data_IF_623937648739
#
_entry.id   IF_623937648739
#
_cell.length_a   1.000
_cell.length_b   1.000
_cell.length_c   1.000
_cell.angle_alpha   90.00
_cell.angle_beta   90.00
_cell.angle_gamma   90.00
#
_symmetry.space_group_name_H-M   'P 1'
#
loop_
_entity.id
_entity.type
_entity.pdbx_description
1 polymer ?
#
# COMPACT_ATOMS: atom_id res chain seq x y z
N UNK A 1 7.37 -22.63 21.08
CA UNK A 1 6.21 -22.37 20.57
C UNK A 1 5.84 -23.35 18.97
N UNK A 2 4.58 -24.13 19.37
CA UNK A 2 3.99 -25.14 18.63
C UNK A 2 3.01 -25.05 17.71
N UNK A 3 3.09 -25.03 16.78
CA UNK A 3 1.88 -24.40 15.84
C UNK A 3 0.99 -25.63 15.97
N UNK A 4 -0.29 -25.14 15.44
CA UNK A 4 -1.47 -25.80 15.22
C UNK A 4 -1.62 -26.58 13.68
N UNK A 5 -0.50 -27.13 12.87
CA UNK A 5 -0.64 -27.61 11.62
C UNK A 5 -1.45 -28.60 11.53
N UNK A 6 -1.88 -28.08 10.02
CA UNK A 6 -2.91 -28.31 9.30
C UNK A 6 -4.40 -28.32 10.49
N UNK A 7 -4.86 -27.43 11.32
CA UNK A 7 -5.72 -26.95 11.08
C UNK A 7 -6.32 -25.94 10.64
N UNK A 8 -5.48 -25.37 9.61
CA UNK A 8 -5.89 -23.99 8.64
C UNK A 8 -6.78 -25.23 7.72
N UNK A 9 -6.19 -26.05 7.17
CA UNK A 9 -6.59 -27.43 6.47
C UNK A 9 -7.84 -27.47 6.56
N UNK A 10 -8.36 -27.67 8.08
CA UNK A 10 -9.31 -28.48 8.66
C UNK A 10 -10.43 -27.29 8.25
N UNK A 11 -10.20 -26.39 8.75
CA UNK A 11 -10.98 -25.32 8.60
C UNK A 11 -11.77 -24.81 7.29
N UNK A 12 -11.00 -25.32 6.52
CA UNK A 12 -11.11 -24.61 4.83
C UNK A 12 -11.95 -25.93 4.50
N UNK A 13 -12.29 -27.04 5.19
CA UNK A 13 -13.15 -28.17 4.74
C UNK A 13 -14.65 -27.40 5.30
N UNK A 14 -14.76 -26.97 5.98
CA UNK A 14 -15.71 -27.00 7.29
C UNK A 14 -17.12 -25.86 6.70
N UNK A 15 -18.50 -26.26 6.52
CA UNK A 15 -19.23 -25.43 6.38
C UNK A 15 -19.24 -23.70 7.10
N UNK A 16 -19.65 -22.74 6.40
CA UNK A 16 -19.73 -21.74 6.95
C UNK A 16 -21.06 -21.74 8.30
N UNK A 17 -20.81 -21.25 9.36
CA UNK A 17 -21.70 -21.36 10.65
C UNK A 17 -21.10 -22.39 11.42
N UNK A 18 -20.37 -23.42 11.34
CA UNK A 18 -19.94 -24.84 12.30
C UNK A 18 -18.99 -23.94 12.94
N UNK A 19 -19.20 -24.25 14.38
CA UNK A 19 -18.58 -23.89 15.79
C UNK A 19 -17.55 -24.76 15.45
N UNK A 20 -16.05 -23.99 15.98
CA UNK A 20 -14.94 -24.57 16.24
C UNK A 20 -14.71 -24.38 17.77
N UNK A 21 -13.97 -25.40 18.72
CA UNK A 21 -14.13 -24.92 19.84
C UNK A 21 -12.57 -25.04 19.95
N UNK A 22 -11.83 -25.83 19.69
CA UNK A 22 -10.30 -25.80 19.39
C UNK A 22 -9.48 -24.71 19.02
N UNK A 23 -8.92 -24.12 20.24
CA UNK A 23 -7.91 -23.22 20.13
C UNK A 23 -6.92 -23.18 19.02
N UNK A 24 -6.48 -22.12 17.92
CA UNK A 24 -5.57 -22.01 17.32
C UNK A 24 -3.88 -21.83 17.72
N UNK A 25 -3.23 -21.83 17.34
CA UNK A 25 -1.86 -21.71 17.72
C UNK A 25 -1.57 -21.28 15.76
N UNK A 26 -1.20 -19.96 15.29
CA UNK A 26 -0.69 -19.81 14.11
C UNK A 26 0.46 -18.48 14.17
N UNK A 27 1.20 -18.43 13.50
CA UNK A 27 2.10 -17.22 13.19
C UNK A 27 1.31 -16.07 11.95
N UNK A 28 1.88 -14.66 12.49
CA UNK A 28 1.57 -13.95 11.49
C UNK A 28 2.42 -13.90 10.25
N UNK A 29 2.49 -13.80 9.01
CA UNK A 29 3.69 -14.36 8.26
C UNK A 29 3.69 -12.81 7.49
N UNK A 30 2.64 -12.17 7.22
CA UNK A 30 2.51 -11.02 6.50
C UNK A 30 2.39 -9.45 7.27
N UNK A 31 2.35 -8.71 6.63
CA UNK A 31 2.71 -6.94 7.08
C UNK A 31 1.03 -6.94 7.34
N UNK A 32 1.10 -6.71 8.38
CA UNK A 32 -0.55 -6.08 8.84
C UNK A 32 -0.63 -4.76 8.08
N UNK A 33 -2.47 -4.61 7.54
CA UNK A 33 -3.03 -3.90 7.06
C UNK A 33 -4.17 -3.24 7.16
N UNK A 34 -4.40 -1.94 7.26
CA UNK A 34 -6.01 -1.90 7.90
C UNK A 34 -6.79 -2.14 7.12
N UNK A 35 -8.01 -2.56 7.20
CA UNK A 35 -9.44 -3.18 6.86
C UNK A 35 -10.60 -2.91 7.49
N UNK A 36 -11.29 -2.83 6.57
CA UNK A 36 -13.02 -1.71 6.87
C UNK A 36 -13.45 -0.28 6.33
N UNK A 37 -14.53 -0.29 6.44
CA UNK A 37 -14.90 1.37 5.69
C UNK A 37 -14.50 2.07 6.81
N UNK A 38 -13.49 3.34 6.10
CA UNK A 38 -12.95 4.25 6.24
C UNK A 38 -13.94 5.36 7.33
N UNK A 39 -15.35 5.57 6.85
CA UNK A 39 -16.04 7.03 7.13
C UNK A 39 -16.87 6.15 8.09
N UNK A 40 -16.37 6.39 9.65
CA UNK A 40 -17.25 6.35 10.60
C UNK A 40 -16.89 5.43 11.87
N UNK A 41 -16.43 4.31 11.01
CA UNK A 41 -15.87 2.89 11.30
C UNK A 41 -15.05 2.58 12.41
N UNK A 42 -14.96 1.88 13.06
CA UNK A 42 -14.21 1.31 13.90
C UNK A 42 -12.65 0.76 12.96
N UNK A 43 -11.79 0.79 13.13
CA UNK A 43 -10.56 0.73 12.26
C UNK A 43 -10.15 -0.59 12.44
N UNK A 44 -10.11 -1.76 11.68
CA UNK A 44 -9.78 -3.21 12.16
C UNK A 44 -8.45 -3.64 11.20
N UNK A 45 -7.83 -4.46 10.93
CA UNK A 45 -6.75 -4.91 10.85
C UNK A 45 -7.42 -6.24 10.06
N UNK A 46 -6.25 -6.53 9.04
CA UNK A 46 -5.79 -7.84 8.61
C UNK A 46 -4.86 -8.11 8.00
N UNK A 47 -4.43 -9.71 8.21
CA UNK A 47 -3.09 -9.85 7.50
C UNK A 47 -2.83 -11.37 7.22
N UNK A 48 -2.10 -12.35 6.55
CA UNK A 48 -1.83 -13.67 6.57
C UNK A 48 -1.03 -14.24 7.78
N UNK A 49 -2.47 -15.17 7.99
CA UNK A 49 -1.40 -15.89 9.12
C UNK A 49 -1.07 -17.67 8.68
N UNK A 50 0.05 -18.30 9.66
CA UNK A 50 0.12 -19.80 9.08
C UNK A 50 -0.15 -20.39 10.11
N UNK A 51 -0.52 -21.92 10.17
CA UNK A 51 -0.01 -22.63 10.77
C UNK A 51 1.19 -23.97 10.84
N UNK A 52 1.83 -23.49 9.75
CA UNK A 52 3.05 -23.92 9.34
C UNK A 52 2.97 -24.75 7.92
N UNK A 53 1.68 -25.03 7.48
CA UNK A 53 1.57 -25.55 6.30
C UNK A 53 0.84 -25.22 5.20
N UNK A 54 -0.28 -24.22 5.67
CA UNK A 54 -1.11 -23.69 5.17
C UNK A 54 -0.98 -21.99 5.71
N UNK A 55 -1.74 -21.15 4.51
CA UNK A 55 -2.11 -19.83 5.03
C UNK A 55 -3.55 -19.04 4.96
N UNK A 56 -3.94 -18.87 5.85
CA UNK A 56 -5.11 -18.26 5.55
C UNK A 56 -5.36 -16.52 6.17
N UNK A 57 -6.16 -15.71 5.69
CA UNK A 57 -6.58 -14.37 5.65
C UNK A 57 -7.18 -14.31 7.26
N UNK A 58 -6.43 -13.63 8.04
CA UNK A 58 -6.82 -13.31 9.56
C UNK A 58 -7.07 -11.94 9.63
N UNK A 59 -8.49 -11.87 10.13
CA UNK A 59 -9.03 -10.42 10.33
C UNK A 59 -8.85 -10.18 11.83
N UNK A 60 -8.52 -8.71 12.30
CA UNK A 60 -7.65 -8.50 13.80
C UNK A 60 -8.88 -7.33 14.29
N UNK A 61 -10.11 -7.82 15.11
CA UNK A 61 -11.07 -6.83 15.04
C UNK A 61 -10.67 -5.49 15.97
N UNK A 62 -11.17 -4.43 16.26
CA UNK A 62 -11.28 -3.19 17.04
C UNK A 62 -10.30 -3.24 18.19
N UNK A 63 -10.70 -4.44 18.90
CA UNK A 63 -10.38 -4.48 20.66
C UNK A 63 -8.60 -5.30 20.28
N UNK A 64 -8.17 -5.66 19.69
CA UNK A 64 -7.22 -6.13 19.24
C UNK A 64 -6.23 -4.70 18.38
N UNK A 65 -6.93 -3.87 17.87
CA UNK A 65 -6.08 -2.81 17.13
C UNK A 65 -5.14 -2.38 18.24
N UNK A 66 -5.33 -1.39 19.73
CA UNK A 66 -4.40 -1.03 20.52
C UNK A 66 -2.66 -2.08 20.73
N UNK A 67 -3.30 -3.16 20.31
CA UNK A 67 -2.21 -4.26 20.39
C UNK A 67 -1.40 -4.31 19.12
N UNK A 68 -1.82 -4.12 18.23
CA UNK A 68 -0.84 -3.90 16.48
C UNK A 68 -0.32 -2.86 16.63
N UNK A 69 -1.52 -1.50 17.04
CA UNK A 69 -0.60 -0.07 17.19
C UNK A 69 0.64 -0.16 17.96
N UNK A 70 0.32 -0.59 18.75
CA UNK A 70 1.73 -0.92 20.29
C UNK A 70 2.38 -1.98 19.88
N UNK A 71 2.08 -2.27 18.66
CA UNK A 71 3.49 -3.29 18.02
C UNK A 71 3.58 -4.55 18.55
N UNK A 72 3.38 -5.46 19.39
CA UNK A 72 2.64 -6.21 20.64
C UNK A 72 2.24 -7.66 19.54
N UNK A 73 1.61 -7.14 18.40
CA UNK A 73 1.14 -7.90 17.24
C UNK A 73 1.68 -7.39 16.29
N UNK A 74 2.62 -8.15 15.73
CA UNK A 74 3.28 -7.46 14.78
C UNK A 74 4.00 -8.70 13.46
N UNK A 75 4.22 -8.41 12.55
CA UNK A 75 4.64 -9.69 11.62
C UNK A 75 5.98 -10.34 12.12
N UNK A 76 5.59 -11.86 12.15
CA UNK A 76 6.25 -13.01 13.09
C UNK A 76 5.49 -13.28 14.49
N UNK A 77 4.81 -12.35 15.23
CA UNK A 77 4.07 -12.88 16.16
C UNK A 77 2.77 -14.43 15.94
N UNK A 78 3.26 -15.04 17.22
CA UNK A 78 2.74 -16.32 17.16
C UNK A 78 1.23 -16.27 18.25
N UNK A 79 0.19 -16.47 17.70
CA UNK A 79 -0.91 -15.99 18.17
C UNK A 79 -1.57 -17.38 18.54
N UNK A 80 -2.20 -17.81 19.95
CA UNK A 80 -2.90 -18.45 20.73
C UNK A 80 -4.32 -18.26 20.31
N UNK A 81 -4.85 -18.22 18.92
CA UNK A 81 -6.51 -17.87 19.09
C UNK A 81 -7.32 -18.64 20.19
N UNK A 82 -7.93 -18.25 21.31
CA UNK A 82 -8.92 -19.09 21.85
C UNK A 82 -10.05 -19.52 21.46
N UNK A 83 -10.76 -17.99 21.16
CA UNK A 83 -12.00 -17.97 20.18
C UNK A 83 -12.13 -16.89 19.00
N UNK A 84 -12.42 -17.82 17.95
CA UNK A 84 -12.81 -17.37 16.78
C UNK A 84 -13.95 -17.90 15.75
N UNK A 85 -14.34 -16.82 15.04
CA UNK A 85 -14.91 -17.28 13.64
C UNK A 85 -14.28 -17.53 12.48
N UNK A 86 -15.01 -18.62 11.70
CA UNK A 86 -14.33 -18.54 10.20
C UNK A 86 -15.47 -18.22 9.17
N UNK A 87 -15.08 -17.40 8.44
CA UNK A 87 -16.58 -17.40 6.90
C UNK A 87 -15.25 -17.38 5.46
N UNK A 88 -16.24 -18.26 5.13
CA UNK A 88 -16.41 -18.34 3.31
C UNK A 88 -16.88 -17.20 2.57
N UNK A 89 -16.31 -16.75 1.57
CA UNK A 89 -16.71 -15.98 0.83
C UNK A 89 -16.60 -16.00 -0.56
N UNK A 90 -17.56 -16.89 -1.19
CA UNK A 90 -17.80 -16.90 -2.77
C UNK A 90 -17.92 -15.52 -3.55
N UNK A 91 -16.73 -15.17 -4.53
CA UNK A 91 -16.83 -14.09 -5.35
C UNK A 91 -16.77 -15.29 -6.91
N UNK A 92 -18.28 -14.22 -7.99
CA UNK A 92 -17.91 -14.78 -9.14
C UNK A 92 -16.79 -15.32 -9.84
N UNK A 93 -16.91 -16.46 -10.34
CA UNK A 93 -15.80 -17.01 -11.22
C UNK A 93 -14.48 -17.27 -10.19
N UNK A 94 -14.04 -17.69 -8.88
CA UNK A 94 -13.31 -17.64 -8.41
C UNK A 94 -13.91 -18.87 -6.95
N UNK A 95 -12.59 -19.31 -6.83
CA UNK A 95 -12.77 -20.49 -5.35
C UNK A 95 -13.09 -19.42 -4.37
N UNK A 96 -14.03 -20.27 -2.93
CA UNK A 96 -14.08 -19.46 -1.78
C UNK A 96 -13.14 -19.28 -1.05
N UNK A 97 -13.01 -18.19 -1.16
CA UNK A 97 -12.15 -17.46 0.21
C UNK A 97 -12.15 -17.84 0.95
N UNK A 98 -11.31 -17.97 2.37
CA UNK A 98 -11.47 -18.42 4.20
C UNK A 98 -10.93 -17.05 4.56
N UNK A 99 -11.50 -16.61 5.72
CA UNK A 99 -11.23 -15.69 6.78
C UNK A 99 -11.38 -16.48 8.04
N UNK A 100 -10.27 -15.96 8.47
CA UNK A 100 -10.56 -16.11 10.08
C UNK A 100 -10.58 -14.83 10.61
N UNK A 101 -11.80 -14.70 11.56
CA UNK A 101 -12.47 -13.21 12.49
C UNK A 101 -11.77 -13.85 14.31
N UNK A 102 -10.66 -13.09 14.73
CA UNK A 102 -10.17 -13.84 15.67
C UNK A 102 -11.46 -12.86 16.99
N UNK A 103 -11.80 -13.54 17.75
CA UNK A 103 -12.73 -12.76 19.25
C UNK A 103 -11.35 -13.22 19.91
N UNK A 104 -11.01 -13.63 20.14
CA UNK A 104 -10.05 -13.90 21.77
C UNK A 104 -8.45 -14.58 21.10
N UNK A 105 -7.37 -14.35 21.39
CA UNK A 105 -6.28 -14.67 21.32
C UNK A 105 -5.16 -14.12 22.52
N UNK A 106 -4.40 -14.70 22.28
CA UNK A 106 -3.24 -15.03 23.60
C UNK A 106 -1.91 -14.73 22.87
N UNK A 107 -0.62 -13.49 22.89
CA UNK A 107 0.54 -13.49 22.25
C UNK A 107 1.29 -14.43 22.95
N UNK A 108 1.67 -15.82 22.36
CA UNK A 108 2.47 -16.90 23.08
C UNK A 108 4.15 -16.42 22.80
N UNK A 109 4.54 -15.96 21.20
CA UNK A 109 5.72 -15.00 21.26
C UNK A 109 5.68 -14.62 19.89
N UNK A 110 6.79 -13.70 19.68
CA UNK A 110 7.57 -13.48 18.17
C UNK A 110 8.86 -14.46 17.80
N UNK A 111 8.79 -15.12 17.08
CA UNK A 111 9.98 -15.87 16.09
C UNK A 111 10.57 -14.49 15.28
N UNK A 112 12.10 -15.01 15.00
CA UNK A 112 12.95 -14.29 14.24
C UNK A 112 12.14 -14.67 12.30
N UNK A 113 11.83 -15.70 12.70
CA UNK A 113 11.79 -16.20 10.74
C UNK A 113 10.48 -16.72 10.88
N UNK A 114 10.08 -17.34 9.54
CA UNK A 114 8.30 -17.74 9.08
C UNK A 114 8.64 -19.40 9.77
N UNK A 115 7.96 -19.68 10.45
CA UNK A 115 7.97 -21.19 10.77
C UNK A 115 7.02 -22.34 10.08
N UNK A 116 7.52 -23.29 9.49
CA UNK A 116 7.15 -24.06 8.67
C UNK A 116 7.05 -23.75 7.07
N UNK A 117 6.63 -24.31 5.97
CA UNK A 117 6.44 -23.94 4.63
C UNK A 117 5.06 -24.04 4.01
N UNK A 118 4.18 -22.78 4.43
CA UNK A 118 3.00 -22.56 4.27
C UNK A 118 2.68 -22.40 2.20
N UNK A 119 2.07 -23.68 1.79
CA UNK A 119 1.49 -23.07 0.77
C UNK A 119 0.40 -22.09 0.72
N UNK A 120 0.70 -21.09 -0.50
CA UNK A 120 -0.21 -20.43 -0.87
C UNK A 120 -1.28 -20.76 -1.65
N UNK A 121 -2.09 -21.16 -1.32
CA UNK A 121 -3.73 -20.82 -1.98
C UNK A 121 -3.90 -20.35 -2.93
N UNK A 122 -3.15 -21.16 -4.02
CA UNK A 122 -3.51 -20.55 -5.28
C UNK A 122 -3.17 -21.59 -6.54
N UNK A 123 -3.49 -22.16 -7.13
CA UNK A 123 -3.36 -23.32 -8.34
C UNK A 123 -2.61 -24.02 -8.49
N UNK A 124 -2.75 -25.28 -9.00
CA UNK A 124 -1.33 -26.51 -8.90
C UNK A 124 -0.30 -26.28 -9.63
N UNK A 125 0.48 -26.56 -9.38
CA UNK A 125 2.01 -26.43 -10.09
C UNK A 125 1.75 -28.32 -10.75
N UNK A 126 1.71 -28.12 -12.07
CA UNK A 126 2.56 -29.23 -12.83
C UNK A 126 3.69 -29.10 -12.90
N UNK A 127 3.99 -30.79 -12.82
CA UNK A 127 5.40 -30.94 -12.55
C UNK A 127 6.62 -29.66 -13.62
N UNK A 128 8.02 -29.83 -13.21
CA UNK A 128 8.77 -29.34 -14.03
C UNK A 128 9.61 -30.34 -14.96
N UNK A 129 8.98 -30.26 -16.42
CA UNK A 129 9.88 -29.71 -17.59
C UNK A 129 11.04 -29.50 -17.75
N UNK A 130 12.22 -29.96 -17.91
CA UNK A 130 13.55 -28.78 -18.31
C UNK A 130 13.55 -28.79 -19.44
N UNK A 131 13.36 -27.13 -19.98
CA UNK A 131 13.14 -26.68 -21.49
C UNK A 131 14.78 -26.59 -22.19
N UNK A 132 15.45 -27.09 -22.75
CA UNK A 132 16.52 -26.65 -23.53
C UNK A 132 15.63 -25.66 -24.42
N UNK A 133 16.68 -24.34 -24.77
CA UNK A 133 16.52 -24.02 -25.44
C UNK A 133 16.58 -23.62 -27.14
N UNK A 134 15.86 -23.70 -27.86
CA UNK A 134 16.58 -23.93 -29.35
C UNK A 134 17.17 -23.01 -30.04
N UNK A 135 18.50 -23.26 -30.57
CA UNK A 135 19.20 -22.42 -31.70
C UNK A 135 18.13 -22.15 -32.85
N UNK A 136 18.33 -20.73 -33.03
CA UNK A 136 17.90 -20.11 -34.34
C UNK A 136 19.08 -19.95 -35.36
N UNK A 137 19.24 -20.42 -36.71
CA UNK A 137 20.11 -19.92 -37.60
C UNK A 137 19.39 -18.63 -38.19
N UNK A 138 20.73 -17.63 -38.47
CA UNK A 138 20.67 -16.34 -38.89
C UNK A 138 20.50 -16.80 -40.62
N UNK A 139 19.85 -16.65 -41.52
CA UNK A 139 19.89 -16.23 -42.78
C UNK A 139 19.77 -14.64 -43.15
N UNK A 140 21.18 -14.52 -43.94
CA UNK A 140 21.29 -13.06 -44.43
C UNK A 140 20.69 -12.59 -45.82
N UNK A 141 20.02 -11.68 -45.91
CA UNK A 141 19.71 -10.70 -47.41
C UNK A 141 19.82 -8.86 -46.73
N UNK A 142 19.91 -8.14 -47.91
CA UNK A 142 21.04 -7.24 -47.86
C UNK A 142 20.56 -5.87 -47.42
N UNK A 143 21.48 -4.84 -47.26
CA UNK A 143 21.36 -3.36 -47.10
C UNK A 143 21.24 -2.85 -48.18
N UNK A 144 19.93 -1.91 -47.84
CA UNK A 144 20.16 -0.17 -48.35
C UNK A 144 20.28 0.32 -47.63
N UNK A 145 21.29 1.49 -48.00
CA UNK A 145 22.24 3.10 -47.16
C UNK A 145 21.10 3.97 -47.56
N UNK A 146 20.70 4.64 -46.25
CA UNK A 146 20.00 5.93 -46.41
C UNK A 146 21.38 6.96 -45.74
N UNK A 147 21.81 8.13 -46.57
CA UNK A 147 22.75 9.26 -46.69
C UNK A 147 22.17 9.81 -45.43
N UNK A 148 23.49 10.04 -44.05
CA UNK A 148 23.61 11.32 -43.44
C UNK A 148 23.26 12.60 -43.57
N UNK A 149 22.47 13.69 -43.05
CA UNK A 149 22.83 14.70 -43.01
C UNK A 149 23.04 15.63 -41.57
N UNK A 150 24.09 16.07 -41.76
CA UNK A 150 24.49 16.52 -40.56
C UNK A 150 23.92 18.14 -40.66
N UNK A 151 23.73 18.61 -39.20
CA UNK A 151 23.09 19.83 -38.52
C UNK A 151 23.87 20.28 -37.46
N UNK A 152 24.68 21.89 -37.47
CA UNK A 152 25.66 22.21 -36.99
C UNK A 152 24.98 22.97 -35.46
N UNK A 153 26.07 23.18 -34.68
CA UNK A 153 25.52 23.69 -33.33
C UNK A 153 25.25 25.20 -33.71
N UNK A 154 24.39 25.91 -33.17
CA UNK A 154 24.95 27.48 -32.54
C UNK A 154 24.06 28.12 -31.05
N UNK A 155 24.54 28.68 -30.63
CA UNK A 155 24.56 29.02 -29.18
C UNK A 155 23.54 30.52 -29.28
N UNK A 156 22.57 30.86 -28.14
CA UNK A 156 22.28 32.45 -28.25
C UNK A 156 22.99 33.05 -27.45
N UNK A 157 22.97 33.96 -28.05
CA UNK A 157 23.70 35.18 -27.03
C UNK A 157 23.07 36.10 -26.27
N UNK A 158 23.91 36.73 -24.98
CA UNK A 158 23.14 38.22 -24.39
C UNK A 158 22.58 39.12 -25.13
N UNK A 159 21.51 39.68 -24.03
CA UNK A 159 21.33 41.45 -24.77
C UNK A 159 20.90 41.86 -23.43
N UNK A 160 21.14 42.97 -22.79
CA UNK A 160 21.71 43.68 -21.51
C UNK A 160 21.12 44.85 -21.59
N UNK A 161 20.71 45.87 -20.64
CA UNK A 161 20.31 47.20 -20.29
C UNK A 161 19.11 47.95 -21.04
N UNK A 162 18.72 48.96 -20.24
CA UNK A 162 18.32 49.37 -18.88
C UNK A 162 17.37 50.36 -18.84
N UNK A 163 16.98 51.31 -17.59
CA UNK A 163 15.83 51.29 -16.78
C UNK A 163 15.00 52.78 -16.65
N UNK A 164 13.98 52.62 -15.89
CA UNK A 164 13.57 54.43 -15.26
C UNK A 164 13.07 53.78 -14.12
N UNK A 165 12.79 54.84 -13.53
CA UNK A 165 12.84 55.49 -12.04
C UNK A 165 11.55 56.10 -11.79
N UNK A 166 11.12 56.21 -10.80
CA UNK A 166 10.76 57.24 -9.74
C UNK A 166 9.31 56.75 -8.93
N UNK A 167 9.68 56.41 -7.11
CA UNK A 167 9.25 57.02 -5.98
C UNK A 167 8.21 57.36 -5.66
N UNK A 168 7.14 57.58 -4.62
CA UNK A 168 7.96 58.16 -3.51
C UNK A 168 6.60 57.78 -2.54
N UNK A 169 6.67 57.43 -1.52
CA UNK A 169 5.68 58.00 -0.21
C UNK A 169 4.47 57.73 -0.06
N UNK A 170 4.43 57.30 1.70
CA UNK A 170 4.39 57.33 2.96
C UNK A 170 2.56 57.69 3.71
N UNK A 171 3.24 57.13 4.95
CA UNK A 171 2.22 57.26 5.90
C UNK A 171 0.81 56.90 6.43
N UNK A 172 0.31 56.42 7.36
CA UNK A 172 -0.99 56.13 7.90
C UNK A 172 -1.73 56.52 7.86
N UNK A 173 -3.02 55.80 8.31
CA UNK A 173 -3.99 55.93 9.49
C UNK A 173 -4.96 55.05 9.18
N UNK A 174 -5.52 54.88 10.75
CA UNK A 174 -6.64 54.44 11.56
C UNK A 174 -8.52 54.66 10.71
N UNK A 175 -8.83 53.22 11.22
CA UNK A 175 -10.28 53.17 11.57
C UNK A 175 -11.18 53.12 10.64
N UNK A 176 -11.77 51.83 10.78
CA UNK A 176 -13.82 51.55 10.47
C UNK A 176 -14.35 51.46 9.21
N UNK A 177 -15.52 50.93 8.82
CA UNK A 177 -16.88 50.76 9.38
C UNK A 177 -17.08 49.34 9.39
N UNK A 178 -18.14 48.78 9.98
CA UNK A 178 -18.68 47.97 10.17
C UNK A 178 -20.06 47.96 8.77
N UNK A 179 -20.61 46.72 8.13
CA UNK A 179 -21.83 46.34 7.12
C UNK A 179 -21.75 47.94 6.00
N UNK A 180 -22.33 47.01 4.87
CA UNK A 180 -23.56 46.44 4.81
C UNK A 180 -23.88 45.75 3.75
N UNK A 181 -25.37 44.81 3.60
CA UNK A 181 -25.93 43.54 3.21
C UNK A 181 -26.89 43.60 1.26
N UNK A 182 -26.62 42.62 1.19
CA UNK A 182 -27.48 42.43 -0.01
C UNK A 182 -27.35 40.97 -0.72
N UNK A 183 -28.63 40.43 -0.62
CA UNK A 183 -28.16 38.85 -0.87
C UNK A 183 -29.00 38.64 -2.60
N UNK A 184 -28.07 37.33 -3.14
CA UNK A 184 -28.71 36.84 -4.46
C UNK A 184 -28.68 35.03 -4.59
N UNK A 185 -29.81 34.47 -4.03
CA UNK A 185 -30.41 33.74 -4.49
C UNK A 185 -29.68 32.85 -6.01
N UNK A 186 -29.88 31.42 -5.91
CA UNK A 186 -29.92 30.22 -6.82
C UNK A 186 -28.27 30.04 -7.80
N UNK A 187 -28.11 28.78 -7.26
CA UNK A 187 -27.83 27.96 -9.23
C UNK A 187 -26.25 27.40 -8.69
N UNK A 188 -26.41 25.93 -7.96
CA UNK A 188 -25.35 25.12 -8.56
C UNK A 188 -24.44 24.88 -7.76
N UNK A 189 -24.64 23.10 -7.18
CA UNK A 189 -23.52 21.99 -6.59
C UNK A 189 -22.97 22.56 -5.61
N UNK A 190 -23.19 22.32 -4.34
CA UNK A 190 -22.40 21.69 -2.60
C UNK A 190 -21.67 20.95 -3.13
N UNK A 191 -20.13 21.00 -3.80
CA UNK A 191 -19.30 20.37 -2.56
C UNK A 191 -19.41 20.37 -1.84
N UNK A 192 -19.13 19.04 -1.04
CA UNK A 192 -18.93 19.06 0.32
C UNK A 192 -17.96 20.15 0.92
N UNK A 193 -18.59 21.31 1.36
CA UNK A 193 -17.38 21.77 2.32
C UNK A 193 -17.06 20.81 3.55
N UNK A 194 -15.99 20.49 3.71
CA UNK A 194 -15.25 19.55 4.28
C UNK A 194 -14.67 20.96 4.89
N UNK A 195 -14.68 21.45 6.05
CA UNK A 195 -14.28 22.27 7.49
C UNK A 195 -12.50 21.41 7.24
N UNK A 196 -12.18 21.26 6.67
CA UNK A 196 -10.87 21.13 6.09
C UNK A 196 -10.08 21.88 6.63
N UNK A 197 -9.32 21.04 8.35
CA UNK A 197 -8.08 21.67 8.52
C UNK A 197 -6.94 20.88 7.54
N UNK A 198 -6.33 21.84 7.20
CA UNK A 198 -5.20 21.92 6.36
C UNK A 198 -4.40 20.64 6.71
N UNK A 199 -4.49 19.34 5.67
CA UNK A 199 -3.62 18.37 6.34
C UNK A 199 -2.20 18.47 6.83
N UNK A 200 -2.21 17.71 8.30
CA UNK A 200 -0.80 18.00 8.67
C UNK A 200 0.56 17.48 8.20
N UNK A 201 1.43 18.29 7.77
CA UNK A 201 2.36 18.58 7.05
C UNK A 201 3.55 17.56 7.69
N UNK A 202 4.81 16.71 7.34
CA UNK A 202 5.70 16.44 8.08
C UNK A 202 6.86 16.36 7.22
N UNK A 203 8.09 17.08 7.96
CA UNK A 203 9.04 16.78 7.34
C UNK A 203 9.55 15.37 7.15
N UNK A 204 10.17 15.32 6.10
CA UNK A 204 10.82 13.86 5.47
C UNK A 204 11.70 13.51 6.90
N UNK A 205 12.45 14.21 7.50
CA UNK A 205 13.24 14.10 8.63
C UNK A 205 12.69 13.50 9.71
N UNK A 206 11.86 13.85 10.28
CA UNK A 206 10.47 13.32 10.90
C UNK A 206 9.85 12.21 10.79
N UNK A 207 9.93 11.68 9.39
CA UNK A 207 9.24 10.27 9.11
C UNK A 207 10.18 9.13 10.27
N UNK A 208 9.23 8.55 11.07
CA UNK A 208 9.23 7.81 12.01
C UNK A 208 8.94 6.01 10.83
N UNK A 209 9.44 4.65 10.87
CA UNK A 209 8.94 3.91 10.35
C UNK A 209 7.55 3.11 11.20
N UNK A 210 7.56 3.69 12.75
CA UNK A 210 6.19 3.49 13.23
C UNK A 210 5.18 4.51 13.29
N UNK A 211 4.96 5.32 12.01
CA UNK A 211 4.29 6.62 12.32
C UNK A 211 3.60 6.02 11.04
N UNK A 212 2.44 5.77 11.06
CA UNK A 212 1.61 4.93 9.90
C UNK A 212 0.72 5.89 9.02
N UNK A 213 0.70 7.50 9.49
CA UNK A 213 -0.17 8.19 8.64
C UNK A 213 0.69 9.49 8.70
N UNK A 214 1.63 9.70 7.63
CA UNK A 214 2.52 10.80 7.55
C UNK A 214 1.83 11.50 5.68
N UNK A 215 1.40 13.38 5.83
CA UNK A 215 1.81 13.43 4.39
C UNK A 215 2.95 14.08 4.67
N UNK A 216 3.87 14.29 3.34
CA UNK A 216 4.73 15.05 3.20
C UNK A 216 4.91 16.11 2.02
N UNK A 217 4.93 17.12 2.26
CA UNK A 217 5.32 17.82 0.65
C UNK A 217 6.90 17.89 0.64
N UNK A 218 7.46 17.75 -0.78
CA UNK A 218 8.73 17.25 -0.77
C UNK A 218 9.07 17.80 -2.12
N UNK A 219 10.05 17.92 -2.45
CA UNK A 219 10.73 18.54 -3.90
C UNK A 219 11.68 16.86 -4.28
N UNK A 220 10.99 16.72 -5.90
CA UNK A 220 11.33 15.58 -6.40
C UNK A 220 13.07 16.38 -7.06
N UNK A 221 14.24 15.81 -6.52
CA UNK A 221 15.35 16.33 -7.23
C UNK A 221 15.94 15.06 -7.99
N UNK A 222 15.25 13.71 -7.94
CA UNK A 222 15.96 12.76 -8.91
C UNK A 222 14.74 12.42 -9.60
N UNK A 223 14.53 11.75 -10.78
CA UNK A 223 14.14 10.75 -10.97
C UNK A 223 14.18 9.62 -12.41
N UNK A 224 14.40 8.17 -12.02
CA UNK A 224 14.81 7.33 -13.13
C UNK A 224 13.33 7.47 -14.37
N UNK A 225 13.69 7.02 -15.17
CA UNK A 225 13.28 6.29 -16.26
C UNK A 225 12.23 5.03 -15.37
N UNK A 226 11.14 5.12 -16.49
CA UNK A 226 9.93 3.73 -15.45
C UNK A 226 10.68 2.65 -16.58
N UNK A 227 10.73 1.91 -15.81
CA UNK A 227 11.02 0.34 -15.84
C UNK A 227 10.07 -0.83 -16.03
N UNK A 228 9.75 -1.70 -17.00
CA UNK A 228 8.44 -2.34 -17.05
C UNK A 228 8.99 -3.47 -16.55
N UNK A 229 8.56 -4.17 -15.69
CA UNK A 229 8.92 -5.72 -15.41
C UNK A 229 7.82 -6.83 -15.69
N UNK A 230 7.87 -8.11 -16.20
CA UNK A 230 6.99 -8.85 -16.59
C UNK A 230 7.43 -10.37 -16.37
N UNK A 231 6.60 -10.76 -15.08
CA UNK A 231 6.88 -12.34 -14.75
C UNK A 231 5.73 -12.74 -14.68
N UNK A 232 5.24 -14.31 -14.68
CA UNK A 232 4.16 -15.24 -15.33
C UNK A 232 3.23 -15.28 -14.60
N UNK A 233 3.38 -14.40 -12.93
CA UNK A 233 2.28 -14.03 -12.26
C UNK A 233 1.71 -12.56 -12.12
N UNK A 234 2.72 -11.90 -12.43
CA UNK A 234 2.48 -10.35 -12.17
C UNK A 234 3.49 -9.75 -13.20
N UNK A 235 2.76 -8.20 -13.25
CA UNK A 235 3.54 -7.46 -14.53
C UNK A 235 3.51 -5.85 -13.63
N UNK A 236 4.27 -4.68 -13.60
CA UNK A 236 4.17 -3.77 -13.23
C UNK A 236 5.19 -2.91 -13.87
N UNK A 237 5.25 -1.30 -13.22
CA UNK A 237 6.38 -0.68 -13.98
C UNK A 237 6.99 0.12 -12.26
N UNK A 238 8.05 -0.03 -12.35
CA UNK A 238 8.87 0.49 -11.40
C UNK A 238 9.77 1.84 -11.22
N UNK A 239 9.99 2.94 -10.75
CA UNK A 239 10.94 4.19 -11.10
C UNK A 239 11.47 4.09 -9.49
N UNK A 240 12.81 4.64 -9.35
CA UNK A 240 13.08 5.59 -7.88
C UNK A 240 12.90 6.89 -8.18
N UNK A 241 13.03 7.52 -7.30
CA UNK A 241 13.00 8.78 -6.84
C UNK A 241 14.05 9.78 -5.73
N UNK A 242 14.24 10.45 -5.74
CA UNK A 242 15.09 11.17 -4.26
C UNK A 242 14.36 12.22 -4.47
N UNK A 243 13.38 12.22 -2.89
CA UNK A 243 12.91 13.51 -2.24
C UNK A 243 14.19 14.09 -1.23
N UNK A 244 13.60 15.99 -1.29
CA UNK A 244 13.63 16.40 -0.39
C UNK A 244 12.81 17.09 0.23
N UNK A 245 13.00 17.48 1.82
CA UNK A 245 11.98 18.61 2.22
C UNK A 245 12.03 20.23 1.48
N UNK A 246 10.47 20.85 1.27
CA UNK A 246 10.94 22.05 0.88
C UNK A 246 11.21 23.21 1.82
#
# INVERSE_FOLDING_TARGET
>A
MELSTGEISRIKTLENGTQVSTPLTIQIISNIQPFGNQTGGALRYRCMASDGEQSIVMVLPMHLTPLVDEQKICRFTVLKIVRYNFTKKARPNEAPMAFIIVSEAEIVGTATEKLGNPEKSGAGAPAQQSYQPPQQSFQQAPAQQQPQQQQSYQPPQSFQQQPQQQQSYGNSSFMSRVADTKPNVYGGGMAPVHTGSAPILHPIKDLNPYHSRWTIRARVTQKTAIKSWNKPNSQGRLFSVNLLDD
#
